data_IF_904426158381
#
_entry.id   IF_904426158381
#
_cell.length_a   1.000
_cell.length_b   1.000
_cell.length_c   1.000
_cell.angle_alpha   90.00
_cell.angle_beta   90.00
_cell.angle_gamma   90.00
#
_symmetry.space_group_name_H-M   'P 1'
#
loop_
_entity.id
_entity.type
_entity.pdbx_description
1 polymer ?
#
# COMPACT_ATOMS: atom_id res chain seq x y z
N UNK A 1 0.96 1.03 -10.56
CA UNK A 1 0.92 2.12 -9.33
C UNK A 1 -0.67 2.27 -9.61
N UNK A 2 -0.86 2.48 -7.99
CA UNK A 2 -2.30 2.12 -7.53
C UNK A 2 -2.97 3.79 -7.34
N UNK A 3 -3.24 4.62 -8.39
CA UNK A 3 -3.40 6.16 -8.28
C UNK A 3 -4.65 6.80 -7.26
N UNK A 4 -6.05 5.91 -7.37
CA UNK A 4 -6.82 6.49 -6.03
C UNK A 4 -6.59 5.07 -4.85
N UNK A 5 -6.72 4.92 -3.77
CA UNK A 5 -6.83 4.20 -2.99
C UNK A 5 -7.34 4.77 -1.32
N UNK A 6 -7.70 3.19 -0.84
CA UNK A 6 -8.15 3.21 0.63
C UNK A 6 -7.65 2.03 1.12
N UNK A 7 -7.43 2.27 2.42
CA UNK A 7 -7.09 1.58 3.53
C UNK A 7 -8.63 0.70 3.87
N UNK A 8 -8.78 -0.59 4.31
CA UNK A 8 -9.90 -1.33 4.41
C UNK A 8 -9.16 -2.72 5.40
N UNK A 9 -9.75 -2.06 6.38
CA UNK A 9 -9.57 -3.12 7.75
C UNK A 9 -10.26 -4.17 7.63
N UNK A 10 -10.07 -5.59 7.09
CA UNK A 10 -10.54 -6.61 7.43
C UNK A 10 -10.09 -7.86 8.70
N UNK A 11 -10.80 -8.08 9.64
CA UNK A 11 -10.35 -8.80 10.58
C UNK A 11 -9.18 -9.06 11.05
N UNK A 12 -8.43 -7.26 11.30
CA UNK A 12 -7.48 -7.04 11.82
C UNK A 12 -6.21 -7.39 11.05
N UNK A 13 -6.59 -6.91 9.52
CA UNK A 13 -5.65 -7.15 8.22
C UNK A 13 -6.24 -6.12 7.40
N UNK A 14 -5.19 -5.06 7.13
CA UNK A 14 -5.41 -3.95 6.59
C UNK A 14 -4.83 -4.45 5.01
N UNK A 15 -6.03 -4.35 4.14
CA UNK A 15 -5.67 -4.48 3.03
C UNK A 15 -5.76 -2.82 1.84
N UNK A 16 -5.26 -2.77 0.76
CA UNK A 16 -5.46 -1.29 -0.25
C UNK A 16 -6.63 -2.21 -0.80
N UNK A 17 -7.53 -1.11 -0.92
CA UNK A 17 -8.66 -1.09 -2.41
C UNK A 17 -8.34 0.27 -3.42
N UNK A 18 -8.06 -0.46 -3.80
CA UNK A 18 -8.09 1.47 -5.07
C UNK A 18 -8.27 1.23 -6.47
N UNK A 19 -7.58 1.78 -7.44
CA UNK A 19 -7.45 1.85 -8.90
C UNK A 19 -6.61 1.81 -9.56
N UNK A 20 -5.95 0.70 -10.25
CA UNK A 20 -4.90 0.22 -11.06
C UNK A 20 -4.55 1.48 -12.04
N UNK A 21 -3.65 2.29 -12.07
CA UNK A 21 -3.40 3.33 -13.25
C UNK A 21 -2.15 3.04 -13.97
N UNK A 22 -1.09 1.84 -13.49
CA UNK A 22 -0.20 1.67 -14.66
C UNK A 22 0.04 0.33 -14.39
N UNK A 23 -0.13 -1.11 -14.99
CA UNK A 23 -0.13 -2.26 -14.71
C UNK A 23 0.48 -3.12 -15.45
N UNK A 24 1.42 -3.59 -16.02
CA UNK A 24 1.19 -4.73 -17.32
C UNK A 24 0.87 -5.94 -17.65
N UNK A 25 -0.03 -6.25 -16.33
CA UNK A 25 -1.42 -6.66 -16.77
C UNK A 25 -2.69 -6.77 -16.40
N UNK A 26 -2.58 -5.39 -16.02
CA UNK A 26 -3.88 -4.85 -15.46
C UNK A 26 -4.41 -3.84 -16.69
N UNK A 27 -5.63 -3.15 -17.13
CA UNK A 27 -5.85 -2.28 -17.76
C UNK A 27 -5.76 -0.82 -16.43
N UNK A 28 -5.83 0.24 -16.83
CA UNK A 28 -5.80 1.57 -16.02
C UNK A 28 -7.36 1.16 -15.77
N UNK A 29 -7.94 1.84 -14.62
CA UNK A 29 -9.08 2.45 -14.02
C UNK A 29 -9.78 0.66 -13.40
N UNK A 30 -9.14 -0.46 -13.47
CA UNK A 30 -9.89 -1.57 -12.98
C UNK A 30 -9.62 -1.51 -11.69
N UNK A 31 -10.92 -1.97 -10.88
CA UNK A 31 -10.63 -2.29 -9.31
C UNK A 31 -9.84 -3.08 -8.99
N UNK A 32 -8.65 -3.10 -7.66
CA UNK A 32 -7.98 -3.87 -7.51
C UNK A 32 -8.16 -3.65 -5.65
N UNK A 33 -8.27 -5.25 -5.31
CA UNK A 33 -8.10 -5.66 -4.12
C UNK A 33 -6.74 -6.28 -4.22
N UNK A 34 -6.10 -5.87 -3.13
CA UNK A 34 -4.61 -6.59 -2.18
C UNK A 34 -4.72 -7.35 -1.10
N UNK A 35 -3.38 -8.11 -1.41
CA UNK A 35 -3.26 -8.91 -0.13
C UNK A 35 -3.10 -7.86 1.16
N UNK A 36 -3.60 -8.85 2.30
CA UNK A 36 -2.70 -8.02 3.25
C UNK A 36 -1.70 -7.22 3.29
N UNK A 37 -1.59 -6.53 4.03
CA UNK A 37 -0.60 -5.35 3.84
C UNK A 37 0.53 -6.06 5.02
N UNK A 38 2.10 -6.22 4.47
CA UNK A 38 2.84 -7.03 5.54
C UNK A 38 3.58 -5.85 5.97
N UNK A 39 3.96 -4.63 5.32
CA UNK A 39 4.46 -3.30 5.96
C UNK A 39 4.53 -2.28 4.61
N UNK A 40 4.66 -1.12 4.98
CA UNK A 40 5.04 -0.19 3.76
C UNK A 40 6.31 0.61 4.21
N UNK A 41 6.55 1.28 3.30
CA UNK A 41 7.98 2.10 3.36
C UNK A 41 7.69 3.65 2.66
N UNK A 42 8.01 4.85 3.48
CA UNK A 42 7.51 6.23 3.14
C UNK A 42 9.43 6.45 2.23
N UNK A 43 9.36 6.79 0.83
CA UNK A 43 10.55 6.82 0.33
C UNK A 43 10.37 8.19 -0.44
N UNK A 44 10.81 9.15 -0.13
CA UNK A 44 10.87 10.74 -1.08
C UNK A 44 9.29 11.26 -1.57
N UNK A 45 8.81 11.36 -0.18
CA UNK A 45 7.16 11.46 -0.17
C UNK A 45 6.51 10.74 -1.25
N UNK A 46 6.78 9.14 -1.12
CA UNK A 46 6.20 8.24 -2.14
C UNK A 46 5.74 7.36 -0.70
N UNK A 47 4.56 7.27 -0.74
CA UNK A 47 4.26 5.53 -0.26
C UNK A 47 4.33 4.61 -1.28
N UNK A 48 4.96 3.35 -0.58
CA UNK A 48 5.06 2.37 -1.12
C UNK A 48 5.01 1.19 0.03
N UNK A 49 3.40 -0.03 -0.50
CA UNK A 49 2.90 -0.70 0.38
C UNK A 49 3.34 -2.14 -0.51
N UNK A 50 3.97 -3.28 0.94
CA UNK A 50 4.49 -4.43 0.59
C UNK A 50 3.52 -5.31 1.27
N UNK A 51 2.81 -6.53 -0.01
CA UNK A 51 1.96 -7.62 -0.05
C UNK A 51 2.40 -8.80 0.32
N UNK A 52 1.85 -9.58 0.62
CA UNK A 52 2.84 -11.00 0.10
C UNK A 52 3.58 -11.36 -1.16
N UNK A 53 2.80 -10.92 -1.81
CA UNK A 53 3.18 -11.36 -3.38
C UNK A 53 3.98 -10.22 -4.48
N UNK A 54 3.68 -8.88 -3.77
CA UNK A 54 4.16 -7.78 -4.31
C UNK A 54 4.12 -6.33 -3.86
N UNK A 55 4.62 -5.16 -3.81
CA UNK A 55 4.98 -4.13 -3.95
C UNK A 55 4.48 -3.45 -4.45
N UNK A 56 3.26 -2.69 -4.22
CA UNK A 56 2.52 -1.10 -4.92
C UNK A 56 3.28 0.66 -4.56
N UNK A 57 2.94 1.27 -5.59
CA UNK A 57 3.23 2.52 -4.86
C UNK A 57 1.99 3.05 -5.03
N UNK A 58 1.60 3.87 -3.93
CA UNK A 58 -0.09 3.84 -4.03
C UNK A 58 0.33 5.62 -3.97
N UNK A 59 -0.61 6.32 -4.74
CA UNK A 59 -0.62 7.23 -5.28
C UNK A 59 -1.69 8.41 -4.18
N UNK A 60 -2.54 8.96 -4.67
CA UNK A 60 -3.59 9.88 -3.87
C UNK A 60 -4.46 9.18 -3.09
N UNK A 61 -4.70 9.20 -1.25
CA UNK A 61 -5.37 7.91 -1.21
C UNK A 61 -6.61 8.73 -1.14
N UNK A 62 -8.07 8.39 -1.27
CA UNK A 62 -9.28 8.46 -1.06
C UNK A 62 -9.35 9.78 -0.37
N UNK A 63 -9.62 10.47 -0.29
CA UNK A 63 -10.20 11.45 0.33
C UNK A 63 -11.02 11.51 2.19
N UNK A 64 -11.85 10.25 1.92
CA UNK A 64 -12.69 9.60 2.86
C UNK A 64 -11.97 8.81 3.87
N UNK A 65 -10.28 8.13 3.31
CA UNK A 65 -9.38 7.64 4.57
C UNK A 65 -8.11 8.43 4.62
N UNK A 66 -7.88 9.47 4.08
CA UNK A 66 -6.53 10.24 4.05
C UNK A 66 -6.12 10.71 5.92
N UNK A 67 -7.16 10.70 6.62
CA UNK A 67 -6.59 10.53 8.04
C UNK A 67 -6.32 9.82 8.50
N UNK A 68 -6.87 8.38 8.34
CA UNK A 68 -6.29 7.08 8.43
C UNK A 68 -5.44 6.33 7.95
N UNK A 69 -4.93 6.76 6.95
CA UNK A 69 -4.09 6.37 6.43
C UNK A 69 -2.98 6.87 6.91
N UNK A 70 -2.56 8.18 7.22
CA UNK A 70 -1.85 9.11 7.83
C UNK A 70 -1.19 8.73 9.48
N UNK A 71 -2.35 8.29 10.16
CA UNK A 71 -2.45 7.29 11.17
C UNK A 71 -1.58 5.98 11.23
N UNK A 72 -1.95 5.46 10.34
CA UNK A 72 -1.61 3.86 9.86
C UNK A 72 -0.38 4.11 9.51
N UNK A 73 0.27 5.03 8.83
CA UNK A 73 1.51 5.28 8.34
C UNK A 73 2.70 5.82 9.52
N UNK A 74 2.01 6.59 10.57
CA UNK A 74 2.98 7.50 11.38
C UNK A 74 3.13 5.75 12.53
N UNK A 75 1.92 4.96 12.80
CA UNK A 75 1.61 3.46 13.62
C UNK A 75 3.08 2.88 13.10
N UNK A 76 3.26 2.42 11.80
CA UNK A 76 4.23 1.58 11.24
C UNK A 76 5.75 1.89 10.64
N UNK A 77 5.74 3.44 10.61
CA UNK A 77 7.07 4.18 10.73
C UNK A 77 7.73 3.97 12.06
N UNK A 78 7.15 3.64 13.11
CA UNK A 78 7.47 2.90 14.23
C UNK A 78 7.77 2.16 14.52
N UNK A 79 7.16 0.97 13.84
CA UNK A 79 7.64 -0.46 13.59
C UNK A 79 9.28 -0.47 12.51
N UNK A 80 10.32 -0.34 13.35
CA UNK A 80 11.03 -1.10 12.29
C UNK A 80 11.27 -2.28 11.67
N UNK A 81 11.01 -1.91 10.44
CA UNK A 81 11.57 -3.19 9.53
C UNK A 81 12.59 -3.71 9.49
N UNK A 82 12.99 -4.10 10.69
CA UNK A 82 14.58 -5.01 11.09
C UNK A 82 13.95 -6.33 10.56
N UNK A 83 13.13 -6.96 9.33
CA UNK A 83 13.46 -7.72 9.11
C UNK A 83 13.20 -7.81 7.64
N UNK A 84 13.51 -8.44 6.52
CA UNK A 84 13.43 -9.03 5.35
C UNK A 84 13.87 -8.00 4.43
N UNK A 85 14.82 -7.61 3.47
CA UNK A 85 15.15 -7.97 2.46
C UNK A 85 16.07 -8.45 2.42
N UNK A 86 15.86 -9.73 1.66
CA UNK A 86 17.19 -10.70 0.85
C UNK A 86 17.06 -10.02 -0.60
N UNK A 87 17.68 -9.06 -1.34
CA UNK A 87 17.72 -8.80 -2.53
C UNK A 87 18.93 -10.14 -2.88
N UNK A 88 18.26 -11.22 -3.25
CA UNK A 88 18.86 -11.95 -4.63
C UNK A 88 19.61 -11.28 -5.54
N UNK A 89 20.74 -11.24 -5.61
CA UNK A 89 21.74 -10.93 -7.04
C UNK A 89 21.19 -11.21 -8.38
#
# INVERSE_FOLDING_TARGET
MIESWRCIDIRNQVIIRGRIFNHPKYPAGKSLKSSPIQGCLTKAGRVYVTTKNSMYELGTPHSDCANDVLDWLNYTDHQPIEKVTYWGE
#
